data_IF_686024285565
#
_entry.id   IF_686024285565
#
_cell.length_a   1.000
_cell.length_b   1.000
_cell.length_c   1.000
_cell.angle_alpha   90.00
_cell.angle_beta   90.00
_cell.angle_gamma   90.00
#
_symmetry.space_group_name_H-M   'P 1'
#
loop_
_entity.id
_entity.type
_entity.pdbx_description
1 polymer ?
2 non-polymer ?
3 non-polymer ?
4 water ?
#
# COMPACT_ATOMS: atom_id res chain seq x y z
N UNK A 1 -5.81 4.70 17.93
CA UNK A 1 -6.03 6.09 17.48
C UNK A 1 -6.62 6.14 16.08
N UNK A 2 -6.72 7.34 15.53
CA UNK A 2 -7.23 7.55 14.18
C UNK A 2 -6.15 8.26 13.37
N UNK A 3 -5.76 7.66 12.25
CA UNK A 3 -4.73 8.23 11.40
C UNK A 3 -5.31 8.76 10.08
N UNK A 4 -5.08 10.03 9.79
CA UNK A 4 -5.56 10.62 8.55
C UNK A 4 -4.49 10.35 7.49
N UNK A 5 -4.83 10.51 6.22
CA UNK A 5 -3.88 10.20 5.15
C UNK A 5 -3.29 11.38 4.37
N UNK A 6 -3.31 12.57 4.96
CA UNK A 6 -2.76 13.76 4.29
C UNK A 6 -1.27 13.54 4.04
N UNK A 7 -0.64 12.74 4.89
CA UNK A 7 0.76 12.42 4.70
C UNK A 7 0.93 10.93 4.91
N UNK A 8 2.10 10.40 4.60
CA UNK A 8 2.35 8.98 4.76
C UNK A 8 2.05 8.56 6.19
N UNK A 9 1.27 7.49 6.38
CA UNK A 9 0.96 7.06 7.75
C UNK A 9 2.13 6.34 8.40
N UNK A 10 3.10 7.11 8.90
CA UNK A 10 4.27 6.54 9.57
C UNK A 10 4.04 6.45 11.07
N UNK A 11 4.49 5.33 11.65
CA UNK A 11 4.35 5.08 13.09
C UNK A 11 5.65 4.47 13.63
N UNK A 12 5.80 4.48 14.95
CA UNK A 12 6.98 3.92 15.58
C UNK A 12 6.75 2.46 15.90
N UNK A 13 7.72 1.63 15.56
CA UNK A 13 7.63 0.20 15.84
C UNK A 13 8.85 -0.23 16.64
N UNK A 14 8.71 -1.36 17.33
CA UNK A 14 9.80 -1.89 18.12
C UNK A 14 10.02 -3.35 17.70
N UNK A 15 11.23 -3.64 17.22
CA UNK A 15 11.56 -4.98 16.79
C UNK A 15 13.03 -5.28 17.06
N UNK A 16 13.29 -6.49 17.58
CA UNK A 16 14.65 -6.89 17.88
C UNK A 16 15.31 -5.90 18.80
N UNK A 17 14.50 -5.21 19.61
CA UNK A 17 15.03 -4.24 20.54
C UNK A 17 15.23 -2.84 19.98
N UNK A 18 15.10 -2.69 18.66
CA UNK A 18 15.29 -1.37 18.04
C UNK A 18 13.98 -0.66 17.68
N UNK A 19 13.99 0.66 17.82
CA UNK A 19 12.82 1.46 17.48
C UNK A 19 13.02 1.98 16.05
N UNK A 20 11.99 1.84 15.22
CA UNK A 20 12.05 2.31 13.85
C UNK A 20 10.73 2.92 13.42
N UNK A 21 10.74 3.62 12.30
CA UNK A 21 9.53 4.21 11.77
C UNK A 21 9.07 3.32 10.62
N UNK A 22 7.78 2.99 10.62
CA UNK A 22 7.23 2.14 9.59
C UNK A 22 5.92 2.67 9.06
N UNK A 23 5.66 2.37 7.80
CA UNK A 23 4.47 2.79 7.09
C UNK A 23 3.34 1.77 7.26
N UNK A 24 2.15 2.21 7.67
CA UNK A 24 1.02 1.30 7.82
C UNK A 24 0.46 1.17 6.40
N UNK A 25 0.66 0.00 5.80
CA UNK A 25 0.26 -0.22 4.42
C UNK A 25 -0.81 -1.30 4.19
N UNK A 26 -2.03 -0.85 3.93
CA UNK A 26 -3.14 -1.77 3.67
C UNK A 26 -3.00 -2.46 2.33
N UNK A 27 -2.16 -1.91 1.46
CA UNK A 27 -1.96 -2.51 0.15
C UNK A 27 -0.90 -3.59 0.14
N UNK A 28 -0.19 -3.75 1.26
CA UNK A 28 0.87 -4.74 1.38
C UNK A 28 0.33 -6.00 2.08
N UNK A 29 0.53 -7.16 1.47
CA UNK A 29 0.06 -8.42 2.05
C UNK A 29 0.98 -8.85 3.19
N UNK A 30 2.26 -8.55 3.04
CA UNK A 30 3.29 -8.92 4.01
C UNK A 30 3.97 -7.70 4.62
N UNK A 31 4.77 -7.96 5.65
CA UNK A 31 5.53 -6.92 6.33
C UNK A 31 6.98 -7.02 5.86
N UNK A 32 7.51 -5.91 5.35
CA UNK A 32 8.87 -5.89 4.84
C UNK A 32 9.69 -4.82 5.55
N UNK A 33 10.79 -5.24 6.16
CA UNK A 33 11.66 -4.33 6.88
C UNK A 33 13.00 -4.12 6.18
N UNK A 34 13.62 -2.97 6.43
CA UNK A 34 14.90 -2.66 5.84
C UNK A 34 15.92 -3.67 6.33
N UNK A 35 16.98 -3.84 5.57
CA UNK A 35 18.04 -4.79 5.91
C UNK A 35 18.49 -4.62 7.35
N UNK A 36 18.45 -5.71 8.12
CA UNK A 36 18.87 -5.70 9.52
C UNK A 36 19.28 -7.11 9.91
N UNK A 37 20.30 -7.21 10.75
CA UNK A 37 20.84 -8.49 11.17
C UNK A 37 20.10 -9.18 12.32
N UNK A 38 18.96 -9.79 12.00
CA UNK A 38 18.16 -10.50 13.00
C UNK A 38 18.69 -11.90 13.24
N UNK A 39 18.64 -12.37 14.50
CA UNK A 39 19.12 -13.71 14.79
C UNK A 39 18.05 -14.72 14.42
N UNK A 40 18.44 -15.98 14.28
CA UNK A 40 17.48 -17.01 13.95
C UNK A 40 17.59 -17.54 12.54
N UNK A 41 16.85 -18.61 12.27
CA UNK A 41 16.86 -19.23 10.96
C UNK A 41 15.88 -18.48 10.08
N UNK A 42 16.13 -18.51 8.78
CA UNK A 42 15.25 -17.84 7.83
C UNK A 42 15.28 -18.61 6.52
N UNK A 43 14.36 -18.28 5.61
CA UNK A 43 14.32 -18.94 4.32
C UNK A 43 14.17 -17.88 3.22
N UNK A 44 14.79 -18.12 2.06
CA UNK A 44 14.74 -17.19 0.93
C UNK A 44 13.33 -17.07 0.34
N UNK A 45 13.03 -15.89 -0.16
CA UNK A 45 11.73 -15.63 -0.76
C UNK A 45 11.81 -14.46 -1.72
N UNK A 46 10.91 -14.46 -2.70
CA UNK A 46 10.84 -13.40 -3.69
C UNK A 46 9.47 -12.74 -3.52
N UNK A 47 9.45 -11.43 -3.35
CA UNK A 47 8.18 -10.74 -3.22
C UNK A 47 8.09 -9.69 -4.32
N UNK A 48 6.90 -9.53 -4.87
CA UNK A 48 6.71 -8.58 -5.95
C UNK A 48 6.12 -7.25 -5.55
N UNK A 49 6.73 -6.19 -6.03
CA UNK A 49 6.24 -4.85 -5.75
C UNK A 49 5.87 -4.22 -7.07
N UNK A 50 5.57 -2.92 -7.06
CA UNK A 50 5.19 -2.20 -8.26
C UNK A 50 6.14 -2.33 -9.46
N UNK A 51 7.44 -2.15 -9.24
CA UNK A 51 8.38 -2.23 -10.34
C UNK A 51 9.18 -3.51 -10.48
N UNK A 52 8.63 -4.61 -10.00
CA UNK A 52 9.31 -5.90 -10.08
C UNK A 52 9.42 -6.66 -8.78
N UNK A 53 10.28 -7.67 -8.77
CA UNK A 53 10.51 -8.50 -7.59
C UNK A 53 11.85 -8.22 -6.92
N UNK A 54 11.90 -8.41 -5.61
CA UNK A 54 13.14 -8.26 -4.86
C UNK A 54 13.28 -9.52 -4.03
N UNK A 55 14.52 -9.88 -3.71
CA UNK A 55 14.78 -11.07 -2.90
C UNK A 55 14.84 -10.65 -1.44
N UNK A 56 14.13 -11.38 -0.57
CA UNK A 56 14.12 -11.06 0.85
C UNK A 56 14.34 -12.30 1.72
N UNK A 57 14.54 -12.06 3.01
CA UNK A 57 14.73 -13.14 3.97
C UNK A 57 13.52 -13.19 4.89
N UNK A 58 12.89 -14.36 4.97
CA UNK A 58 11.70 -14.55 5.78
C UNK A 58 11.97 -15.11 7.18
N UNK A 59 11.58 -14.34 8.20
CA UNK A 59 11.73 -14.75 9.59
C UNK A 59 10.33 -14.93 10.16
N UNK A 60 10.09 -16.03 10.87
CA UNK A 60 8.78 -16.28 11.45
C UNK A 60 8.74 -16.05 12.95
N UNK A 61 7.54 -15.89 13.48
CA UNK A 61 7.33 -15.67 14.91
C UNK A 61 8.23 -14.62 15.52
N UNK A 62 8.29 -13.46 14.88
CA UNK A 62 9.10 -12.34 15.38
C UNK A 62 8.19 -11.39 16.15
N UNK A 63 8.50 -11.15 17.45
CA UNK A 63 7.69 -10.23 18.26
C UNK A 63 7.90 -8.81 17.76
N UNK A 64 6.81 -8.08 17.57
CA UNK A 64 6.93 -6.70 17.10
C UNK A 64 5.87 -5.84 17.76
N UNK A 65 6.28 -4.66 18.24
CA UNK A 65 5.35 -3.76 18.89
C UNK A 65 5.03 -2.62 17.92
N UNK A 66 3.75 -2.42 17.65
CA UNK A 66 3.32 -1.40 16.71
C UNK A 66 2.53 -0.30 17.40
N UNK A 67 3.16 0.86 17.57
CA UNK A 67 2.53 2.01 18.20
C UNK A 67 1.94 1.61 19.56
N UNK A 68 2.72 0.86 20.33
CA UNK A 68 2.26 0.43 21.64
C UNK A 68 1.39 -0.81 21.67
N UNK A 69 1.18 -1.42 20.50
CA UNK A 69 0.36 -2.62 20.41
C UNK A 69 1.25 -3.82 20.07
N UNK A 70 1.21 -4.84 20.90
CA UNK A 70 2.01 -6.03 20.67
C UNK A 70 1.47 -6.91 19.56
N UNK A 71 2.38 -7.51 18.81
CA UNK A 71 2.01 -8.39 17.72
C UNK A 71 3.15 -9.36 17.50
N UNK A 72 2.89 -10.44 16.77
CA UNK A 72 3.92 -11.42 16.51
C UNK A 72 3.58 -12.10 15.19
N UNK A 73 4.55 -12.17 14.29
CA UNK A 73 4.29 -12.80 13.02
C UNK A 73 5.48 -12.87 12.09
N UNK A 74 5.21 -13.11 10.82
CA UNK A 74 6.25 -13.22 9.82
C UNK A 74 6.73 -11.86 9.36
N UNK A 75 8.04 -11.72 9.23
CA UNK A 75 8.64 -10.47 8.78
C UNK A 75 9.64 -10.80 7.67
N UNK A 76 9.59 -10.03 6.59
CA UNK A 76 10.51 -10.24 5.48
C UNK A 76 11.55 -9.12 5.55
N UNK A 77 12.81 -9.48 5.41
CA UNK A 77 13.89 -8.49 5.49
C UNK A 77 14.64 -8.44 4.17
N UNK A 78 14.79 -7.24 3.63
CA UNK A 78 15.49 -7.08 2.37
C UNK A 78 15.73 -5.63 2.02
N UNK A 79 16.25 -5.36 0.80
CA UNK A 79 16.53 -4.00 0.36
C UNK A 79 15.28 -3.21 -0.01
N UNK A 80 14.55 -2.74 1.00
CA UNK A 80 13.36 -1.95 0.75
C UNK A 80 13.69 -0.51 1.10
N UNK A 81 13.15 0.45 0.34
CA UNK A 81 13.44 1.85 0.64
C UNK A 81 12.81 2.29 1.96
N UNK A 82 11.83 1.52 2.44
CA UNK A 82 11.17 1.88 3.70
C UNK A 82 10.56 0.66 4.40
N UNK A 83 10.42 0.76 5.72
CA UNK A 83 9.81 -0.32 6.50
C UNK A 83 8.31 -0.30 6.25
N UNK A 84 7.75 -1.48 5.97
CA UNK A 84 6.33 -1.63 5.66
C UNK A 84 5.60 -2.63 6.55
N UNK A 85 4.57 -2.18 7.24
CA UNK A 85 3.77 -3.05 8.07
C UNK A 85 2.56 -3.44 7.22
N UNK A 86 2.49 -4.71 6.86
CA UNK A 86 1.40 -5.19 6.02
C UNK A 86 0.20 -5.74 6.77
N UNK A 87 -0.75 -6.30 6.01
CA UNK A 87 -1.97 -6.83 6.59
C UNK A 87 -1.79 -7.96 7.60
N UNK A 88 -0.77 -8.80 7.42
CA UNK A 88 -0.56 -9.91 8.35
C UNK A 88 -0.43 -9.40 9.79
N UNK A 89 0.14 -8.21 9.96
CA UNK A 89 0.29 -7.63 11.29
C UNK A 89 -0.81 -6.62 11.64
N UNK A 90 -1.30 -5.89 10.64
CA UNK A 90 -2.36 -4.90 10.89
C UNK A 90 -3.61 -5.56 11.46
N UNK A 91 -3.94 -6.75 10.98
CA UNK A 91 -5.13 -7.46 11.48
C UNK A 91 -4.94 -7.76 12.98
N UNK A 92 -3.71 -8.07 13.36
CA UNK A 92 -3.40 -8.40 14.75
C UNK A 92 -3.64 -7.25 15.73
N UNK A 93 -3.46 -6.01 15.28
CA UNK A 93 -3.68 -4.88 16.17
C UNK A 93 -5.07 -4.27 15.98
N UNK A 94 -5.94 -5.01 15.29
CA UNK A 94 -7.31 -4.57 15.06
C UNK A 94 -7.46 -3.31 14.24
N UNK A 95 -6.60 -3.16 13.24
CA UNK A 95 -6.63 -1.99 12.38
C UNK A 95 -7.69 -2.13 11.29
N UNK A 96 -8.43 -1.05 11.06
CA UNK A 96 -9.48 -1.04 10.04
C UNK A 96 -9.41 0.25 9.20
N UNK A 97 -9.98 0.20 8.00
CA UNK A 97 -10.05 1.36 7.13
C UNK A 97 -11.48 1.85 7.28
N UNK A 98 -11.68 3.15 7.42
CA UNK A 98 -13.04 3.67 7.59
C UNK A 98 -13.33 4.93 6.79
N UNK A 99 -14.50 4.97 6.18
CA UNK A 99 -14.96 6.14 5.43
C UNK A 99 -16.45 6.09 5.17
N UNK B 1 -17.93 2.91 5.02
CA UNK B 1 -18.00 1.57 5.65
C UNK B 1 -16.74 1.37 6.49
N UNK B 2 -16.73 0.28 7.25
CA UNK B 2 -15.57 -0.08 8.07
C UNK B 2 -15.06 -1.35 7.41
N UNK B 3 -13.78 -1.35 7.03
CA UNK B 3 -13.21 -2.49 6.35
C UNK B 3 -12.09 -3.13 7.15
N UNK B 4 -12.22 -4.42 7.42
CA UNK B 4 -11.21 -5.16 8.17
C UNK B 4 -10.14 -5.58 7.17
N UNK B 5 -8.99 -6.02 7.67
CA UNK B 5 -7.90 -6.36 6.77
C UNK B 5 -7.47 -7.81 6.65
N UNK B 6 -8.38 -8.73 6.98
CA UNK B 6 -8.09 -10.17 6.88
C UNK B 6 -8.00 -10.59 5.42
N UNK B 7 -8.64 -9.80 4.56
CA UNK B 7 -8.62 -10.05 3.13
C UNK B 7 -8.17 -8.74 2.49
N UNK B 8 -7.69 -8.80 1.25
CA UNK B 8 -7.27 -7.59 0.57
C UNK B 8 -8.44 -6.60 0.50
N UNK B 9 -8.18 -5.33 0.86
CA UNK B 9 -9.23 -4.30 0.83
C UNK B 9 -9.56 -3.86 -0.59
N UNK B 10 -10.30 -4.71 -1.29
CA UNK B 10 -10.69 -4.41 -2.66
C UNK B 10 -12.05 -3.74 -2.72
N UNK B 11 -12.23 -2.84 -3.67
CA UNK B 11 -13.48 -2.15 -3.84
C UNK B 11 -13.74 -1.96 -5.31
N UNK B 12 -14.98 -1.66 -5.64
CA UNK B 12 -15.36 -1.44 -7.02
C UNK B 12 -15.31 0.05 -7.30
N UNK B 13 -14.72 0.40 -8.44
CA UNK B 13 -14.63 1.79 -8.83
C UNK B 13 -15.26 1.94 -10.21
N UNK B 14 -15.73 3.14 -10.51
CA UNK B 14 -16.33 3.42 -11.80
C UNK B 14 -15.53 4.59 -12.37
N UNK B 15 -14.91 4.36 -13.52
CA UNK B 15 -14.11 5.40 -14.16
C UNK B 15 -14.31 5.36 -15.66
N UNK B 16 -14.25 6.53 -16.30
CA UNK B 16 -14.44 6.60 -17.74
C UNK B 16 -15.72 5.91 -18.17
N UNK B 17 -16.62 5.66 -17.21
CA UNK B 17 -17.87 5.00 -17.51
C UNK B 17 -17.76 3.48 -17.51
N UNK B 18 -16.68 2.98 -16.93
CA UNK B 18 -16.42 1.54 -16.87
C UNK B 18 -16.15 1.08 -15.43
N UNK B 19 -16.53 -0.16 -15.12
CA UNK B 19 -16.31 -0.70 -13.79
C UNK B 19 -15.01 -1.47 -13.67
N UNK B 20 -14.35 -1.34 -12.52
CA UNK B 20 -13.10 -2.03 -12.27
C UNK B 20 -12.92 -2.30 -10.78
N UNK B 21 -12.00 -3.20 -10.47
CA UNK B 21 -11.73 -3.56 -9.09
C UNK B 21 -10.40 -2.91 -8.71
N UNK B 22 -10.32 -2.36 -7.51
CA UNK B 22 -9.09 -1.70 -7.05
C UNK B 22 -8.80 -1.92 -5.57
N UNK B 23 -7.53 -1.78 -5.22
CA UNK B 23 -7.06 -1.98 -3.86
C UNK B 23 -6.89 -0.65 -3.11
N UNK B 24 -7.45 -0.55 -1.90
CA UNK B 24 -7.31 0.66 -1.10
C UNK B 24 -5.91 0.50 -0.51
N UNK B 25 -5.00 1.36 -0.96
CA UNK B 25 -3.59 1.26 -0.60
C UNK B 25 -3.04 2.48 0.13
N UNK B 26 -3.00 2.43 1.46
CA UNK B 26 -2.51 3.58 2.25
C UNK B 26 -1.01 3.81 2.07
N UNK B 27 -0.29 2.82 1.55
CA UNK B 27 1.14 2.95 1.33
C UNK B 27 1.47 3.55 -0.04
N UNK B 28 0.45 3.77 -0.86
CA UNK B 28 0.66 4.35 -2.19
C UNK B 28 0.36 5.85 -2.14
N UNK B 29 1.29 6.68 -2.58
CA UNK B 29 1.08 8.13 -2.58
C UNK B 29 0.06 8.55 -3.63
N UNK B 30 0.16 7.91 -4.79
CA UNK B 30 -0.72 8.22 -5.91
C UNK B 30 -1.56 7.03 -6.29
N UNK B 31 -2.45 7.26 -7.25
CA UNK B 31 -3.35 6.24 -7.75
C UNK B 31 -2.87 5.80 -9.15
N UNK B 32 -2.73 4.49 -9.33
CA UNK B 32 -2.27 3.95 -10.60
C UNK B 32 -3.15 2.78 -11.02
N UNK B 33 -3.63 2.82 -12.26
CA UNK B 33 -4.47 1.78 -12.80
C UNK B 33 -3.82 1.07 -13.97
N UNK B 34 -4.28 -0.15 -14.24
CA UNK B 34 -3.75 -0.94 -15.34
C UNK B 34 -4.00 -0.22 -16.67
N UNK B 35 -3.20 -0.58 -17.67
CA UNK B 35 -3.31 0.02 -19.00
C UNK B 35 -4.77 0.10 -19.45
N UNK B 36 -5.18 1.28 -19.91
CA UNK B 36 -6.54 1.50 -20.38
C UNK B 36 -6.61 2.85 -21.07
N UNK B 37 -7.68 3.09 -21.82
CA UNK B 37 -7.84 4.36 -22.52
C UNK B 37 -8.64 5.36 -21.69
N UNK B 38 -8.09 6.56 -21.53
CA UNK B 38 -8.76 7.61 -20.81
C UNK B 38 -8.78 8.86 -21.68
N UNK B 39 -9.91 9.59 -21.68
CA UNK B 39 -9.99 10.79 -22.50
C UNK B 39 -9.12 11.91 -21.93
N UNK B 40 -8.73 12.85 -22.79
CA UNK B 40 -7.89 13.95 -22.35
C UNK B 40 -6.42 13.74 -22.64
N UNK B 41 -5.63 14.78 -22.40
CA UNK B 41 -4.20 14.70 -22.63
C UNK B 41 -3.51 14.09 -21.42
N UNK B 42 -2.34 13.49 -21.64
CA UNK B 42 -1.58 12.89 -20.56
C UNK B 42 -0.12 13.29 -20.69
N UNK B 43 0.61 13.19 -19.59
CA UNK B 43 2.02 13.53 -19.56
C UNK B 43 2.78 12.31 -19.06
N UNK B 44 3.96 12.03 -19.64
CA UNK B 44 4.74 10.88 -19.22
C UNK B 44 5.26 11.12 -17.80
N UNK B 45 5.27 10.09 -16.98
CA UNK B 45 5.74 10.22 -15.61
C UNK B 45 6.37 8.92 -15.16
N UNK B 46 7.21 9.00 -14.15
CA UNK B 46 7.86 7.82 -13.59
C UNK B 46 7.59 7.74 -12.11
N UNK B 47 7.16 6.58 -11.64
CA UNK B 47 6.90 6.38 -10.23
C UNK B 47 7.71 5.19 -9.77
N UNK B 48 8.14 5.22 -8.51
CA UNK B 48 8.93 4.13 -7.99
C UNK B 48 8.30 3.46 -6.79
N UNK B 49 8.58 2.17 -6.66
CA UNK B 49 8.08 1.41 -5.55
C UNK B 49 9.08 0.31 -5.28
N UNK B 50 8.63 -0.79 -4.70
CA UNK B 50 9.52 -1.91 -4.44
C UNK B 50 9.73 -2.60 -5.77
N UNK B 51 10.97 -2.94 -6.07
CA UNK B 51 11.24 -3.59 -7.34
C UNK B 51 11.78 -2.60 -8.35
N UNK B 52 11.52 -1.31 -8.12
CA UNK B 52 12.03 -0.29 -9.03
C UNK B 52 11.00 0.69 -9.56
N UNK B 53 11.38 1.40 -10.61
CA UNK B 53 10.53 2.41 -11.26
C UNK B 53 9.87 1.92 -12.54
N UNK B 54 8.71 2.50 -12.84
CA UNK B 54 7.97 2.17 -14.07
C UNK B 54 7.49 3.48 -14.71
N UNK B 55 7.24 3.44 -16.01
CA UNK B 55 6.77 4.60 -16.74
C UNK B 55 5.26 4.55 -16.83
N UNK B 56 4.61 5.66 -16.49
CA UNK B 56 3.15 5.71 -16.53
C UNK B 56 2.65 6.96 -17.26
N UNK B 57 1.35 7.02 -17.49
CA UNK B 57 0.71 8.16 -18.14
C UNK B 57 -0.08 8.89 -17.07
N UNK B 58 0.17 10.19 -16.90
CA UNK B 58 -0.56 10.97 -15.91
C UNK B 58 -1.74 11.74 -16.49
N UNK B 59 -2.93 11.42 -16.00
CA UNK B 59 -4.16 12.10 -16.42
C UNK B 59 -4.64 12.94 -15.24
N UNK B 60 -4.85 14.24 -15.47
CA UNK B 60 -5.28 15.12 -14.39
C UNK B 60 -6.78 15.39 -14.31
N UNK B 61 -7.25 15.69 -13.11
CA UNK B 61 -8.63 16.00 -12.82
C UNK B 61 -9.62 15.01 -13.47
N UNK B 62 -9.44 13.73 -13.16
CA UNK B 62 -10.29 12.67 -13.70
C UNK B 62 -11.35 12.29 -12.66
N UNK B 63 -12.64 12.35 -13.04
CA UNK B 63 -13.70 11.98 -12.09
C UNK B 63 -13.65 10.48 -11.86
N UNK B 64 -13.81 10.05 -10.62
CA UNK B 64 -13.80 8.63 -10.30
C UNK B 64 -14.66 8.33 -9.09
N UNK B 65 -15.45 7.27 -9.20
CA UNK B 65 -16.35 6.87 -8.12
C UNK B 65 -15.77 5.66 -7.41
N UNK B 66 -15.50 5.81 -6.13
CA UNK B 66 -14.92 4.74 -5.32
C UNK B 66 -15.93 4.24 -4.30
N UNK B 67 -16.45 3.04 -4.53
CA UNK B 67 -17.41 2.44 -3.62
C UNK B 67 -18.54 3.41 -3.28
N UNK B 68 -19.06 4.10 -4.29
CA UNK B 68 -20.15 5.03 -4.08
C UNK B 68 -19.75 6.46 -3.76
N UNK B 69 -18.49 6.69 -3.41
CA UNK B 69 -18.03 8.03 -3.07
C UNK B 69 -17.31 8.69 -4.24
N UNK B 70 -17.70 9.91 -4.54
CA UNK B 70 -17.12 10.64 -5.65
C UNK B 70 -15.81 11.36 -5.35
N UNK B 71 -14.87 11.27 -6.30
CA UNK B 71 -13.59 11.93 -6.17
C UNK B 71 -13.19 12.43 -7.56
N UNK B 72 -12.38 13.47 -7.59
CA UNK B 72 -11.89 14.02 -8.85
C UNK B 72 -10.44 14.39 -8.64
N UNK B 73 -9.52 13.66 -9.26
CA UNK B 73 -8.12 13.96 -9.07
C UNK B 73 -7.22 13.29 -10.10
N UNK B 74 -5.93 13.26 -9.81
CA UNK B 74 -4.93 12.67 -10.69
C UNK B 74 -4.95 11.15 -10.68
N UNK B 75 -4.93 10.58 -11.88
CA UNK B 75 -4.93 9.14 -12.05
C UNK B 75 -3.81 8.75 -13.01
N UNK B 76 -2.93 7.86 -12.56
CA UNK B 76 -1.84 7.38 -13.40
C UNK B 76 -2.24 6.04 -14.02
N UNK B 77 -1.83 5.82 -15.27
CA UNK B 77 -2.12 4.58 -15.98
C UNK B 77 -0.83 3.98 -16.52
N UNK B 78 -0.62 2.69 -16.25
CA UNK B 78 0.58 2.04 -16.71
C UNK B 78 0.67 0.57 -16.33
N UNK B 79 1.83 -0.07 -16.56
CA UNK B 79 2.07 -1.49 -16.27
C UNK B 79 2.15 -1.85 -14.78
N UNK B 80 1.13 -1.46 -14.02
CA UNK B 80 1.10 -1.78 -12.61
C UNK B 80 0.54 -3.21 -12.47
N UNK B 81 1.03 -3.97 -11.48
CA UNK B 81 0.54 -5.34 -11.29
C UNK B 81 -0.95 -5.41 -10.92
N UNK B 82 -1.50 -4.33 -10.38
CA UNK B 82 -2.90 -4.30 -9.99
C UNK B 82 -3.38 -2.86 -9.80
N UNK B 83 -4.69 -2.64 -9.84
CA UNK B 83 -5.25 -1.29 -9.66
C UNK B 83 -5.12 -0.88 -8.20
N UNK B 84 -4.54 0.29 -7.99
CA UNK B 84 -4.32 0.82 -6.64
C UNK B 84 -4.88 2.22 -6.44
N UNK B 85 -5.61 2.42 -5.33
CA UNK B 85 -6.15 3.73 -5.01
C UNK B 85 -5.23 4.23 -3.89
N UNK B 86 -4.48 5.29 -4.19
CA UNK B 86 -3.54 5.84 -3.22
C UNK B 86 -4.10 6.97 -2.38
N UNK B 87 -3.24 7.56 -1.56
CA UNK B 87 -3.65 8.64 -0.66
C UNK B 87 -4.25 9.87 -1.33
N UNK B 88 -3.85 10.20 -2.55
CA UNK B 88 -4.41 11.39 -3.19
C UNK B 88 -5.94 11.29 -3.30
N UNK B 89 -6.47 10.09 -3.55
CA UNK B 89 -7.91 9.93 -3.66
C UNK B 89 -8.55 9.49 -2.34
N UNK B 90 -7.80 8.70 -1.57
CA UNK B 90 -8.33 8.24 -0.29
C UNK B 90 -8.68 9.41 0.61
N UNK B 91 -7.89 10.49 0.54
CA UNK B 91 -8.15 11.66 1.36
C UNK B 91 -9.44 12.36 0.92
N UNK B 92 -9.72 12.35 -0.39
CA UNK B 92 -10.91 12.99 -0.90
C UNK B 92 -12.20 12.35 -0.41
N UNK B 93 -12.18 11.04 -0.18
CA UNK B 93 -13.38 10.35 0.29
C UNK B 93 -13.40 10.25 1.82
N UNK B 94 -12.45 10.92 2.46
CA UNK B 94 -12.38 10.95 3.91
C UNK B 94 -11.98 9.66 4.59
N UNK B 95 -11.11 8.91 3.94
CA UNK B 95 -10.65 7.63 4.47
C UNK B 95 -9.60 7.81 5.57
N UNK B 96 -9.70 7.00 6.63
CA UNK B 96 -8.74 7.06 7.73
C UNK B 96 -8.43 5.65 8.21
N UNK B 97 -7.31 5.47 8.90
CA UNK B 97 -6.94 4.18 9.47
C UNK B 97 -7.29 4.28 10.96
N UNK B 98 -7.86 3.21 11.50
CA UNK B 98 -8.25 3.22 12.89
C UNK B 98 -7.89 1.94 13.65
N UNK B 99 -7.50 2.08 14.91
CA UNK B 99 -7.19 0.92 15.73
C UNK B 99 -7.03 1.32 17.20
X LIG C 1 -8.39 5.85 20.91
X LIG C 1 -7.06 5.32 20.89
X LIG C 1 -8.90 6.11 22.10
X LIG C 1 -8.99 6.47 19.66
X LIG D 1 12.25 -7.39 22.04
X LIG D 1 10.96 -7.48 21.43
X LIG D 1 12.49 -6.31 22.79
X LIG D 1 13.39 -8.32 21.62
X LIG E 1 -9.30 -0.04 -22.68
X LIG E 1 -9.65 1.04 -21.79
X LIG E 1 -9.96 -1.19 -22.51
X LIG E 1 -8.50 0.24 -23.94
X LIG F 1 -21.33 4.00 3.02
X LIG F 1 -22.00 3.17 2.07
X LIG F 1 -21.11 5.26 2.63
X LIG F 1 -21.31 3.63 4.51
X LIG G 1 1.11 -4.30 -5.30
X LIG G 1 2.44 -4.47 -4.47
X LIG G 1 2.34 -3.94 -3.05
X LIG G 1 3.67 -4.16 -2.43
X LIG G 1 4.65 -3.42 -2.83
X LIG G 1 3.78 -5.14 -1.46
X LIG G 1 4.96 -5.58 -0.65
X LIG G 1 4.54 -6.73 0.31
X LIG G 1 5.43 -4.58 0.23
X LIG G 1 6.13 -6.07 -1.46
X LIG G 1 1.89 -2.45 -3.26
X LIG G 1 0.67 -2.13 -4.09
X LIG G 1 0.88 -2.86 -5.44
X LIG G 1 1.70 -1.75 -1.94
X LIG G 1 2.35 -0.43 -1.96
X LIG G 1 1.58 0.06 -0.88
X LIG G 1 3.75 -0.29 -1.47
X LIG G 1 4.43 1.07 -1.51
X LIG G 1 5.93 0.88 -0.86
X LIG G 1 6.68 2.29 -0.92
X LIG G 1 6.14 3.55 -0.20
X LIG G 1 6.88 4.82 -0.30
X LIG G 1 8.16 4.86 -1.12
X LIG G 1 8.67 3.64 -1.83
X LIG G 1 7.94 2.37 -1.72
X LIG G 1 4.61 1.61 -3.00
X LIG G 1 4.91 0.91 -4.05
X LIG G 1 4.44 2.91 -3.02
X LIG G 1 4.58 3.74 -4.21
X LIG G 1 4.93 5.17 -3.85
X LIG G 1 4.24 5.61 -2.68
X LIG G 1 4.65 5.95 -5.10
X LIG G 1 3.43 5.41 -5.76
X LIG G 1 2.43 5.85 -6.68
X LIG G 1 1.36 4.90 -7.05
X LIG G 1 1.30 3.50 -6.49
X LIG G 1 2.32 3.05 -5.56
X LIG G 1 3.38 3.92 -5.15
X LIG G 1 1.26 -4.84 -6.65
X LIG G 1 1.47 -6.34 -6.74
X LIG G 1 0.31 -7.23 -6.45
X LIG G 1 1.74 -9.25 -6.85
X LIG G 1 2.92 -8.43 -7.16
X LIG G 1 2.80 -6.94 -7.10
X LIG G 1 2.10 -10.58 -6.98
X LIG G 1 3.50 -10.83 -7.35
X LIG G 1 3.90 -9.38 -7.44
X LIG G 1 0.37 -8.72 -6.48
X LIG G 1 6.34 0.37 0.25
#
# INVERSE_FOLDING_TARGET
>A
PQITLWKRPLVTIRIGGQLKEALLDTGADDTVLEEMNLPGRWKPKMIGGIGGFIKVRQYDQIPIEICGHKAIGTVLVGPTPTNVIGRNLLTQIGCTLNF
>B
PQITLWKRPLVTIRIGGQLKEALLDTGADDTVLEEMNLPGRWKPKMIGGIGGFIKVRQYDQIPIEICGHKAIGTVLVGPTPTNVIGRNLLTQIGCTLNF
>C hetero
1 ACT C O OXT CH3
>D hetero
1 ACT C O OXT CH3
>E hetero
1 ACT C O OXT CH3
>F hetero
1 ACT C O OXT CH3
>G hetero
1 XN2 N1 C1 C2 C3 O1 N2 C4 C5 C6 C7 N3 C8 C9 C10 C11 O2 C12 C13 C14 C15 C16 C17 C18 C19 C20 C21 O3 N4 C22 C23 O4 C24 C25 C26 C27 C28 C29 C30 C31 C32 C33 C34 C35 C36 O5 C38 O6 C37 C39
#
